data_IF_793101681500
#
_entry.id   IF_793101681500
#
_cell.length_a   1.000
_cell.length_b   1.000
_cell.length_c   1.000
_cell.angle_alpha   90.00
_cell.angle_beta   90.00
_cell.angle_gamma   90.00
#
_symmetry.space_group_name_H-M   'P 1'
#
loop_
_entity.id
_entity.type
_entity.pdbx_description
1 polymer ?
#
# COMPACT_ATOMS: atom_id res chain seq x y z
N UNK A 1 -22.82 -10.52 -19.48
CA UNK A 1 -21.57 -9.79 -20.47
C UNK A 1 -21.21 -9.13 -19.73
N UNK A 2 -20.15 -9.37 -18.68
CA UNK A 2 -18.91 -8.05 -17.90
C UNK A 2 -17.94 -8.65 -17.20
N UNK A 3 -16.68 -9.24 -18.75
CA UNK A 3 -15.50 -10.06 -18.11
C UNK A 3 -14.65 -8.73 -18.47
N UNK A 4 -13.62 -7.97 -17.98
CA UNK A 4 -12.77 -7.31 -18.97
C UNK A 4 -12.70 -6.20 -17.57
N UNK A 5 -12.26 -6.63 -16.49
CA UNK A 5 -11.58 -5.26 -15.14
C UNK A 5 -10.91 -5.80 -13.77
N UNK A 6 -10.34 -7.54 -14.83
CA UNK A 6 -9.48 -8.30 -13.57
C UNK A 6 -7.96 -8.55 -14.26
N UNK A 7 -8.16 -8.40 -15.80
CA UNK A 7 -7.06 -8.66 -16.34
C UNK A 7 -5.89 -8.33 -15.46
N UNK A 8 -5.53 -7.38 -14.94
CA UNK A 8 -3.90 -6.99 -14.42
C UNK A 8 -3.60 -7.81 -13.68
N UNK A 9 -4.10 -8.39 -12.90
CA UNK A 9 -3.92 -9.46 -11.80
C UNK A 9 -3.75 -11.12 -11.67
N UNK A 10 -3.95 -11.38 -12.63
CA UNK A 10 -4.24 -12.85 -13.22
C UNK A 10 -3.25 -14.14 -13.77
N UNK A 11 -1.95 -13.02 -14.80
CA UNK A 11 -0.99 -14.05 -15.43
C UNK A 11 0.09 -14.52 -15.07
N UNK A 12 1.03 -14.73 -13.69
CA UNK A 12 1.95 -15.06 -13.79
C UNK A 12 2.21 -15.89 -12.30
N UNK A 13 1.12 -16.34 -11.99
CA UNK A 13 1.63 -17.96 -11.10
C UNK A 13 2.50 -18.63 -11.52
N UNK A 14 3.54 -18.96 -12.17
CA UNK A 14 4.68 -20.09 -12.48
C UNK A 14 5.95 -19.97 -11.17
N UNK A 15 5.77 -21.73 -10.23
CA UNK A 15 6.84 -21.47 -9.49
C UNK A 15 7.91 -21.12 -9.47
N UNK A 16 8.32 -20.10 -8.30
CA UNK A 16 9.48 -19.42 -8.07
C UNK A 16 10.55 -20.22 -7.46
N UNK A 17 12.22 -20.70 -7.48
CA UNK A 17 12.87 -21.26 -6.56
C UNK A 17 13.57 -20.37 -5.55
N UNK A 18 13.32 -21.07 -4.38
CA UNK A 18 14.34 -20.92 -2.84
C UNK A 18 14.99 -20.47 -3.29
N UNK A 19 15.50 -19.06 -2.88
CA UNK A 19 17.28 -18.13 -2.96
C UNK A 19 17.38 -17.99 -2.06
N UNK A 20 18.65 -18.32 -1.12
CA UNK A 20 19.24 -18.09 0.19
C UNK A 20 19.51 -16.88 0.40
N UNK A 21 19.75 -15.84 1.47
CA UNK A 21 19.31 -14.62 2.49
C UNK A 21 21.28 -14.01 2.11
N UNK A 22 21.16 -13.19 1.12
CA UNK A 22 22.27 -12.11 1.30
C UNK A 22 21.97 -11.09 2.01
N UNK A 23 22.26 -10.16 2.99
CA UNK A 23 21.48 -9.31 3.60
C UNK A 23 22.10 -8.22 3.40
N UNK A 24 21.24 -7.23 3.26
CA UNK A 24 22.18 -5.86 3.17
C UNK A 24 20.42 -5.22 3.06
N UNK A 25 20.13 -4.78 4.25
CA UNK A 25 19.02 -3.79 4.40
C UNK A 25 19.39 -2.52 4.47
N UNK A 26 18.84 -1.85 3.70
CA UNK A 26 19.41 -0.47 3.55
C UNK A 26 17.68 0.74 4.04
N UNK A 27 17.81 0.69 5.03
CA UNK A 27 16.19 1.96 5.22
C UNK A 27 16.68 3.15 3.87
N UNK A 28 15.65 3.36 3.16
CA UNK A 28 15.15 4.71 2.59
C UNK A 28 15.60 5.95 3.23
N UNK A 29 17.03 6.54 3.18
CA UNK A 29 17.20 7.61 4.17
C UNK A 29 16.84 8.53 3.88
N UNK A 30 15.68 8.87 4.72
CA UNK A 30 14.89 10.52 4.72
C UNK A 30 15.89 11.30 5.55
N UNK A 31 17.02 12.23 4.40
CA UNK A 31 17.74 12.99 5.03
C UNK A 31 16.45 13.82 5.72
N UNK A 32 16.57 14.55 7.08
CA UNK A 32 16.04 15.55 7.51
C UNK A 32 16.46 17.29 6.57
N UNK A 33 16.62 17.05 5.80
CA UNK A 33 16.62 18.73 4.95
C UNK A 33 15.14 18.60 3.92
N UNK A 34 14.25 19.23 4.22
CA UNK A 34 13.41 19.86 3.76
C UNK A 34 12.82 19.82 2.30
N UNK A 35 13.14 18.68 1.34
CA UNK A 35 13.02 18.10 0.28
C UNK A 35 13.55 17.03 -0.19
N UNK A 36 12.63 15.88 0.01
CA UNK A 36 12.57 14.21 -0.45
C UNK A 36 12.79 14.13 -2.33
N UNK A 37 14.38 13.79 -2.29
CA UNK A 37 14.69 13.35 -4.09
C UNK A 37 14.19 11.69 -4.32
N UNK A 38 12.97 10.90 -3.08
CA UNK A 38 12.63 9.76 -3.66
C UNK A 38 12.18 9.62 -4.97
N UNK A 39 11.06 10.25 -5.13
CA UNK A 39 10.46 10.19 -6.86
C UNK A 39 10.91 11.58 -7.29
N UNK A 40 11.38 10.99 -8.98
CA UNK A 40 11.44 11.91 -10.12
C UNK A 40 10.68 12.35 -10.62
N UNK A 41 9.50 11.05 -10.64
CA UNK A 41 7.99 11.76 -11.20
C UNK A 41 7.04 11.42 -10.48
N UNK A 42 5.72 12.07 -10.21
CA UNK A 42 4.38 11.81 -9.66
C UNK A 42 3.51 11.83 -10.90
N UNK A 43 2.62 10.94 -10.94
CA UNK A 43 1.74 10.61 -12.03
C UNK A 43 0.51 11.03 -10.82
N UNK A 44 -0.47 11.79 -11.34
CA UNK A 44 -1.61 12.39 -10.59
C UNK A 44 -2.94 11.83 -11.64
N UNK A 45 -4.06 10.92 -11.05
CA UNK A 45 -5.13 10.77 -11.81
C UNK A 45 -5.72 12.14 -11.26
N UNK A 46 -6.41 13.07 -12.75
CA UNK A 46 -7.32 14.53 -12.73
C UNK A 46 -7.99 14.42 -11.80
N UNK A 47 -9.02 13.38 -11.61
CA UNK A 47 -10.24 13.31 -10.69
C UNK A 47 -9.50 13.09 -8.76
N UNK A 48 -8.11 13.38 -8.90
CA UNK A 48 -8.05 13.38 -7.06
C UNK A 48 -7.28 14.55 -7.11
N UNK A 49 -6.48 15.37 -8.38
CA UNK A 49 -5.59 16.52 -8.03
C UNK A 49 -6.09 17.45 -6.82
N UNK A 50 -7.25 18.07 -7.12
CA UNK A 50 -7.14 18.60 -5.64
C UNK A 50 -7.74 18.46 -4.65
N UNK A 51 -7.41 17.17 -3.99
CA UNK A 51 -7.76 15.96 -2.87
C UNK A 51 -6.45 16.98 -1.91
N UNK A 52 -7.16 17.46 -0.64
CA UNK A 52 -6.04 17.86 0.38
C UNK A 52 -5.10 17.07 0.54
N UNK A 53 -5.34 15.79 0.49
CA UNK A 53 -4.01 14.82 0.99
C UNK A 53 -3.30 14.53 -0.59
N UNK A 54 -3.74 14.31 -1.90
CA UNK A 54 -2.79 15.10 -2.86
C UNK A 54 -1.85 16.04 -3.09
N UNK A 55 -2.41 17.15 -2.31
CA UNK A 55 -1.96 18.31 -2.16
C UNK A 55 -0.43 18.06 -1.25
N UNK A 56 -0.90 17.71 -0.04
CA UNK A 56 0.00 17.30 1.08
C UNK A 56 1.22 16.62 1.01
N UNK A 57 0.54 15.64 -0.41
CA UNK A 57 1.73 14.36 -0.80
C UNK A 57 2.81 15.36 -1.67
N UNK A 58 1.81 16.08 -2.78
CA UNK A 58 2.79 16.50 -3.74
C UNK A 58 4.06 17.82 -3.10
N UNK A 59 3.62 18.49 -2.25
CA UNK A 59 4.65 19.39 -1.13
C UNK A 59 5.46 19.15 -0.38
N UNK A 60 5.42 17.52 -0.34
CA UNK A 60 6.95 17.31 0.15
C UNK A 60 7.92 16.55 -0.63
N UNK A 61 7.42 16.68 -2.23
CA UNK A 61 8.38 16.18 -3.36
C UNK A 61 8.40 17.13 -4.31
N UNK A 62 8.28 18.83 -3.68
CA UNK A 62 8.69 19.84 -4.73
C UNK A 62 9.43 20.12 -6.34
N UNK A 63 10.31 19.06 -5.95
CA UNK A 63 11.49 18.79 -6.55
C UNK A 63 11.32 18.10 -8.17
N UNK A 64 9.79 16.75 -7.77
CA UNK A 64 9.38 16.20 -8.71
C UNK A 64 8.63 16.76 -10.26
N UNK A 65 8.79 15.78 -10.81
CA UNK A 65 7.90 16.50 -12.24
C UNK A 65 6.40 16.06 -11.92
N UNK A 66 5.41 16.61 -12.11
CA UNK A 66 3.85 16.54 -11.68
C UNK A 66 3.37 15.86 -13.20
N UNK A 67 2.96 15.05 -13.24
CA UNK A 67 1.67 14.72 -14.76
C UNK A 67 0.56 14.10 -14.38
N UNK A 68 -0.02 14.52 -15.18
CA UNK A 68 -1.39 14.61 -15.01
C UNK A 68 -2.04 13.22 -15.60
N UNK A 69 -2.52 12.22 -15.09
CA UNK A 69 -2.86 11.12 -15.98
C UNK A 69 -4.56 10.94 -16.25
N UNK A 70 -5.11 10.05 -17.00
CA UNK A 70 -6.32 9.97 -16.83
C UNK A 70 -6.90 8.85 -15.70
N UNK A 71 -6.37 8.01 -15.76
CA UNK A 71 -6.25 6.70 -15.12
C UNK A 71 -4.68 6.01 -14.31
N UNK A 72 -4.90 5.52 -13.50
CA UNK A 72 -3.60 5.08 -12.93
C UNK A 72 -2.67 3.75 -13.75
N UNK A 73 -4.02 2.86 -14.25
CA UNK A 73 -3.38 2.02 -15.36
C UNK A 73 -2.88 2.05 -16.38
N UNK A 74 -3.06 3.27 -17.17
CA UNK A 74 -2.43 3.63 -18.41
C UNK A 74 -0.97 4.28 -17.78
N UNK A 75 -0.09 3.99 -16.62
CA UNK A 75 0.77 4.42 -16.20
C UNK A 75 1.72 2.84 -15.48
N UNK A 76 0.59 2.02 -14.50
CA UNK A 76 1.03 1.03 -13.65
C UNK A 76 0.73 -0.59 -14.57
N UNK A 77 0.01 -0.31 -15.73
CA UNK A 77 -0.46 -1.27 -16.50
C UNK A 77 0.19 -1.14 -17.99
N UNK A 78 0.82 -0.54 -18.04
CA UNK A 78 1.79 -0.15 -19.17
C UNK A 78 2.55 -1.48 -20.13
N UNK A 79 2.50 -2.00 -21.25
CA UNK A 79 3.13 -2.73 -21.89
C UNK A 79 4.39 -2.61 -21.76
N UNK A 80 5.43 -3.51 -21.74
CA UNK A 80 6.66 -3.27 -22.24
C UNK A 80 7.86 -2.42 -21.00
N UNK A 81 7.21 -2.99 -19.87
CA UNK A 81 8.18 -1.98 -18.85
C UNK A 81 9.39 -2.95 -18.22
N UNK A 82 10.50 -1.98 -17.95
CA UNK A 82 11.63 -2.57 -17.73
C UNK A 82 11.37 -2.82 -16.02
N UNK A 83 10.59 -3.66 -15.66
CA UNK A 83 10.06 -3.73 -14.10
C UNK A 83 11.59 -3.70 -13.13
N UNK A 84 12.60 -3.97 -13.71
CA UNK A 84 14.16 -4.74 -12.29
C UNK A 84 14.67 -3.27 -12.45
N UNK A 85 14.46 -1.79 -13.63
CA UNK A 85 14.51 -0.92 -13.40
C UNK A 85 13.78 0.18 -12.39
N UNK A 86 12.45 0.10 -12.63
CA UNK A 86 11.85 0.64 -11.83
C UNK A 86 11.80 0.53 -10.39
N UNK A 87 12.42 -0.65 -10.15
CA UNK A 87 12.76 -0.72 -8.61
C UNK A 87 13.75 0.20 -8.01
N UNK A 88 15.02 0.23 -8.47
CA UNK A 88 15.72 1.21 -8.42
C UNK A 88 15.48 2.46 -8.85
N UNK A 89 14.58 3.01 -9.12
CA UNK A 89 13.80 4.85 -9.42
C UNK A 89 12.73 4.56 -9.73
N UNK A 90 11.36 3.93 -8.54
CA UNK A 90 10.34 4.33 -8.15
C UNK A 90 9.43 5.22 -8.39
N UNK A 91 8.63 5.60 -9.47
CA UNK A 91 7.76 6.65 -9.33
C UNK A 91 6.87 6.53 -8.64
N UNK A 92 6.10 7.35 -7.82
CA UNK A 92 4.95 7.85 -6.99
C UNK A 92 3.70 7.89 -8.31
N UNK A 93 2.61 7.11 -7.96
CA UNK A 93 1.13 7.12 -9.02
C UNK A 93 0.32 7.61 -7.84
N UNK A 94 -0.19 8.49 -7.86
CA UNK A 94 -1.54 9.18 -6.94
C UNK A 94 -3.14 8.87 -7.45
N UNK A 95 -3.72 8.30 -7.09
CA UNK A 95 -5.23 7.76 -7.65
C UNK A 95 -5.98 7.40 -6.96
N UNK A 96 -7.73 7.41 -7.32
CA UNK A 96 -8.49 6.98 -6.55
C UNK A 96 -8.40 5.30 -6.97
N UNK A 97 -9.02 4.75 -5.56
CA UNK A 97 -9.25 3.15 -5.85
C UNK A 97 -10.66 3.35 -6.36
N UNK A 98 -11.44 2.41 -7.21
CA UNK A 98 -12.71 2.49 -8.07
C UNK A 98 -13.29 1.15 -7.83
N UNK A 99 -14.35 0.35 -7.67
CA UNK A 99 -14.56 -0.79 -7.60
C UNK A 99 -14.36 -1.50 -6.06
N UNK A 100 -14.21 -2.96 -5.96
CA UNK A 100 -13.90 -3.19 -4.83
C UNK A 100 -12.98 -2.72 -3.57
N UNK A 101 -13.10 -2.56 -2.56
CA UNK A 101 -12.52 -2.11 -1.52
C UNK A 101 -12.15 -3.12 -0.69
N UNK A 102 -13.01 -3.42 -0.30
CA UNK A 102 -12.38 -5.05 0.61
C UNK A 102 -12.33 -6.35 0.17
N UNK A 103 -11.77 -7.06 0.45
CA UNK A 103 -11.37 -8.53 -0.25
C UNK A 103 -11.18 -9.58 0.73
N UNK A 104 -12.14 -10.70 0.59
CA UNK A 104 -11.79 -11.76 1.01
C UNK A 104 -10.45 -12.84 1.28
N UNK A 105 -10.22 -12.86 2.85
CA UNK A 105 -8.71 -13.72 2.81
C UNK A 105 -8.70 -14.77 1.84
N UNK A 106 -7.94 -15.56 0.99
CA UNK A 106 -7.79 -16.53 0.69
C UNK A 106 -7.48 -17.56 1.29
N UNK A 107 -8.16 -18.89 1.50
CA UNK A 107 -7.96 -19.78 2.29
C UNK A 107 -6.13 -20.11 2.53
N UNK A 108 -5.62 -19.88 1.92
CA UNK A 108 -4.14 -20.19 1.87
C UNK A 108 -3.49 -19.21 3.04
N UNK A 109 -4.31 -17.81 3.01
CA UNK A 109 -3.39 -16.84 3.91
C UNK A 109 -3.86 -17.27 5.60
N UNK A 110 -3.23 -16.94 6.30
CA UNK A 110 -2.91 -17.59 7.84
C UNK A 110 -3.86 -16.29 8.61
N UNK A 111 -4.77 -16.50 8.57
CA UNK A 111 -6.08 -16.05 9.36
C UNK A 111 -5.86 -15.92 10.64
N UNK A 112 -5.04 -16.25 11.73
CA UNK A 112 -4.83 -16.38 13.20
C UNK A 112 -5.58 -16.99 13.82
N UNK A 113 -6.51 -17.59 13.02
CA UNK A 113 -7.61 -18.50 13.55
C UNK A 113 -9.38 -17.10 13.66
N UNK A 114 -8.89 -16.36 12.68
CA UNK A 114 -10.04 -15.88 12.46
C UNK A 114 -10.83 -15.92 11.49
N UNK A 115 -12.60 -16.31 11.66
CA UNK A 115 -13.34 -16.55 11.28
C UNK A 115 -13.63 -15.92 10.15
N UNK A 116 -13.66 -14.43 10.13
CA UNK A 116 -13.68 -13.38 8.78
C UNK A 116 -12.61 -12.65 8.90
N UNK A 117 -11.52 -13.16 7.93
CA UNK A 117 -10.32 -12.65 7.22
C UNK A 117 -10.38 -12.15 6.10
N UNK A 118 -10.21 -10.60 6.30
CA UNK A 118 -10.43 -9.47 4.49
C UNK A 118 -8.98 -8.97 4.78
N UNK A 119 -8.86 -8.41 3.26
CA UNK A 119 -7.56 -7.73 2.86
C UNK A 119 -8.00 -6.31 2.27
N UNK A 120 -7.62 -5.46 2.36
CA UNK A 120 -7.46 -3.94 1.39
C UNK A 120 -6.33 -3.40 1.10
N UNK A 121 -5.91 -2.80 0.19
CA UNK A 121 -4.79 -2.55 -0.47
C UNK A 121 -5.13 -0.40 -0.90
N UNK A 122 -4.65 0.09 -0.11
CA UNK A 122 -4.78 1.45 0.09
C UNK A 122 -3.31 1.75 -0.58
N UNK A 123 -2.21 1.22 -0.54
CA UNK A 123 -1.09 1.36 -1.77
C UNK A 123 -1.06 0.24 -2.16
N UNK A 124 -0.56 0.46 -3.57
CA UNK A 124 -0.14 -1.12 -4.06
C UNK A 124 1.85 -0.82 -4.47
N UNK A 125 2.15 -1.81 -4.41
CA UNK A 125 3.97 -1.75 -4.12
C UNK A 125 4.61 -1.41 -3.01
N UNK A 126 5.43 -1.84 -2.97
CA UNK A 126 6.32 -1.54 -1.78
C UNK A 126 7.37 -0.62 -1.84
N UNK A 127 7.80 0.33 -0.95
CA UNK A 127 8.79 1.09 -1.21
C UNK A 127 10.38 0.30 -1.14
N UNK A 128 10.28 -0.90 -0.38
CA UNK A 128 11.87 -1.82 0.02
C UNK A 128 11.41 -2.29 -0.99
N UNK A 129 12.92 -2.74 -2.17
CA UNK A 129 13.42 -3.85 -3.00
C UNK A 129 14.08 -5.65 -2.00
N UNK A 130 13.25 -5.84 -1.42
CA UNK A 130 13.57 -6.71 -0.82
C UNK A 130 13.60 -8.51 -2.07
N UNK A 131 14.84 -8.48 -2.28
CA UNK A 131 15.23 -10.01 -3.05
C UNK A 131 13.64 -11.24 -3.15
N UNK A 132 13.15 -11.28 -1.81
CA UNK A 132 12.08 -12.69 -1.66
C UNK A 132 10.95 -12.22 -1.81
N UNK A 133 11.10 -10.80 -2.13
CA UNK A 133 9.47 -10.14 -2.44
C UNK A 133 8.57 -10.75 -3.00
N UNK A 134 7.17 -11.56 -2.74
CA UNK A 134 6.70 -11.70 -4.26
C UNK A 134 5.85 -10.23 -4.71
N UNK A 135 5.62 -9.72 -4.33
CA UNK A 135 5.53 -8.16 -5.01
C UNK A 135 6.22 -8.13 -6.16
N UNK A 136 7.22 -8.37 -6.42
CA UNK A 136 8.21 -8.21 -7.78
C UNK A 136 7.36 -8.98 -8.70
N UNK A 137 6.68 -10.12 -8.66
CA UNK A 137 6.30 -10.95 -9.72
C UNK A 137 4.42 -10.62 -9.34
N UNK A 138 4.16 -10.18 -8.69
CA UNK A 138 2.71 -9.81 -8.64
C UNK A 138 2.90 -8.31 -9.62
N UNK A 139 3.18 -7.81 -9.88
CA UNK A 139 2.29 -6.62 -10.54
C UNK A 139 3.56 -6.18 -11.91
N UNK A 140 2.50 -5.54 -12.79
CA UNK A 140 3.35 -5.16 -13.97
C UNK A 140 4.62 -4.15 -13.65
N UNK A 141 4.34 -3.34 -12.79
CA UNK A 141 5.01 -2.40 -12.86
C UNK A 141 5.82 -2.21 -10.96
N UNK A 142 7.16 -1.50 -11.39
CA UNK A 142 7.57 -1.39 -10.04
C UNK A 142 7.59 -0.18 -8.87
N UNK A 143 6.36 0.79 -9.77
CA UNK A 143 6.16 1.77 -9.12
C UNK A 143 5.12 2.13 -8.51
N UNK A 144 5.50 2.88 -7.35
CA UNK A 144 3.98 3.18 -6.22
C UNK A 144 2.80 3.49 -6.61
N UNK A 145 1.56 3.00 -5.87
CA UNK A 145 0.51 3.54 -6.02
C UNK A 145 0.06 3.82 -4.98
N UNK A 146 -0.39 5.65 -4.65
CA UNK A 146 -1.09 5.59 -3.43
C UNK A 146 -2.76 5.90 -3.77
N UNK A 147 -3.64 5.11 -3.21
CA UNK A 147 -5.14 5.40 -3.11
C UNK A 147 -5.38 6.46 -2.53
N UNK A 148 -5.88 7.62 -2.16
CA UNK A 148 -5.99 8.55 -1.51
C UNK A 148 -7.56 8.48 -0.77
N UNK A 149 -8.47 7.84 -1.42
CA UNK A 149 -9.77 7.85 -0.79
C UNK A 149 -9.84 6.75 -0.04
N UNK A 150 -9.02 6.57 1.13
CA UNK A 150 -8.99 6.05 2.28
C UNK A 150 -10.72 5.94 2.88
N UNK A 151 -11.57 7.09 2.78
CA UNK A 151 -12.34 6.95 3.85
C UNK A 151 -13.58 6.22 3.04
N UNK A 152 -13.60 6.14 1.58
CA UNK A 152 -14.21 4.98 0.99
C UNK A 152 -14.16 3.49 1.39
N UNK A 153 -12.86 3.21 1.69
CA UNK A 153 -12.73 1.92 2.25
C UNK A 153 -13.33 1.75 3.91
N UNK A 154 -13.23 2.78 4.36
CA UNK A 154 -13.77 2.86 6.13
C UNK A 154 -15.30 2.68 5.79
N UNK A 155 -15.94 3.14 4.99
CA UNK A 155 -17.81 2.87 4.71
C UNK A 155 -17.99 1.86 3.98
N UNK A 156 -17.18 1.31 3.86
CA UNK A 156 -17.57 -0.38 3.30
C UNK A 156 -17.19 -1.33 4.29
N UNK A 157 -16.11 -1.00 5.03
CA UNK A 157 -15.97 -1.78 6.58
C UNK A 157 -16.65 -1.25 7.38
N UNK A 158 -17.41 -0.11 7.70
CA UNK A 158 -18.40 -0.10 8.66
C UNK A 158 -19.75 -0.86 7.98
N UNK A 159 -19.75 -0.94 6.97
CA UNK A 159 -20.86 -1.95 6.37
C UNK A 159 -21.23 -3.47 6.76
N UNK A 160 -19.73 -3.97 6.68
CA UNK A 160 -19.02 -5.15 6.84
C UNK A 160 -19.06 -5.56 8.02
N UNK A 161 -19.09 -4.56 9.50
CA UNK A 161 -18.76 -4.62 10.76
C UNK A 161 -19.92 -4.58 11.77
N UNK A 162 -21.29 -4.13 10.57
CA UNK A 162 -22.28 -4.36 11.29
C UNK A 162 -23.09 -5.43 11.35
N UNK A 163 -22.53 -6.50 10.18
CA UNK A 163 -22.68 -7.91 10.28
C UNK A 163 -22.09 -8.88 10.87
N UNK A 164 -20.94 -8.71 11.23
CA UNK A 164 -19.71 -9.60 11.61
C UNK A 164 -18.32 -8.93 12.38
N UNK A 165 -17.86 -9.47 13.17
CA UNK A 165 -16.52 -9.18 13.84
C UNK A 165 -15.73 -9.14 12.66
N UNK A 166 -14.73 -8.37 11.94
CA UNK A 166 -13.32 -8.68 11.03
C UNK A 166 -11.88 -8.27 11.33
N UNK A 167 -11.28 -9.36 10.83
CA UNK A 167 -9.91 -9.01 10.89
C UNK A 167 -9.47 -8.93 9.32
N UNK A 168 -8.70 -7.69 9.47
CA UNK A 168 -8.33 -6.72 8.09
C UNK A 168 -6.59 -6.57 7.90
N UNK A 169 -6.12 -7.03 7.47
CA UNK A 169 -4.93 -7.20 6.44
C UNK A 169 -5.06 -6.07 5.96
N UNK A 170 -4.30 -4.50 6.83
CA UNK A 170 -4.10 -3.02 5.89
C UNK A 170 -3.08 -2.93 4.97
N UNK A 171 -1.92 -4.00 5.06
CA UNK A 171 -0.74 -3.46 4.46
C UNK A 171 -0.33 -4.83 3.59
N UNK A 172 -1.50 -5.23 2.96
CA UNK A 172 -1.37 -6.57 2.17
C UNK A 172 -0.07 -6.57 1.13
N UNK A 173 -0.58 -5.28 0.02
CA UNK A 173 0.56 -5.07 -0.81
C UNK A 173 1.80 -4.05 -0.79
N UNK A 174 2.03 -3.88 0.92
CA UNK A 174 2.72 -2.87 0.77
C UNK A 174 3.64 -2.91 2.12
N UNK A 175 4.45 -1.83 2.54
CA UNK A 175 4.91 -1.55 4.04
C UNK A 175 4.74 -0.25 4.24
N UNK A 176 3.26 -0.51 4.82
CA UNK A 176 2.45 0.96 5.21
C UNK A 176 3.11 1.94 6.17
N UNK A 177 3.89 1.32 7.21
CA UNK A 177 4.57 1.95 8.04
C UNK A 177 5.46 2.64 7.41
N UNK A 178 6.50 1.97 6.42
CA UNK A 178 7.50 2.60 5.82
C UNK A 178 7.23 4.08 5.04
N UNK A 179 5.56 4.09 4.51
CA UNK A 179 4.98 5.45 3.82
C UNK A 179 4.30 6.14 4.88
N UNK A 180 4.44 5.97 6.17
CA UNK A 180 3.56 6.82 6.92
C UNK A 180 3.88 7.95 6.93
N UNK A 181 5.30 8.93 7.03
CA UNK A 181 5.38 10.30 6.88
C UNK A 181 4.63 10.89 5.13
N UNK A 182 4.63 9.59 4.40
CA UNK A 182 3.97 10.33 2.61
C UNK A 182 2.66 10.20 2.81
N UNK A 183 2.26 9.28 2.99
CA UNK A 183 0.88 8.47 3.46
C UNK A 183 -0.35 9.01 4.25
N UNK A 184 0.05 9.22 5.59
CA UNK A 184 0.10 8.82 6.82
C UNK A 184 -1.66 7.94 7.10
N UNK A 185 -1.40 6.80 6.38
CA UNK A 185 -2.47 5.66 6.68
C UNK A 185 -2.27 5.04 7.95
N UNK A 186 -1.24 4.69 8.43
CA UNK A 186 -1.13 4.04 9.82
C UNK A 186 -2.00 4.23 11.15
N UNK A 187 -1.85 5.89 11.32
CA UNK A 187 -2.07 6.55 12.38
C UNK A 187 -3.79 6.34 11.88
N UNK A 188 -4.42 6.85 10.63
CA UNK A 188 -5.52 6.79 10.38
C UNK A 188 -6.67 5.66 10.74
N UNK A 189 -5.60 4.20 10.06
CA UNK A 189 -6.33 2.99 10.25
C UNK A 189 -6.28 2.65 12.13
N UNK A 190 -5.49 3.20 12.52
CA UNK A 190 -5.12 2.82 14.02
C UNK A 190 -6.59 3.58 14.85
N UNK A 191 -6.73 5.10 14.25
CA UNK A 191 -7.54 6.10 14.72
C UNK A 191 -9.00 4.95 14.60
N UNK A 192 -9.10 4.61 13.46
CA UNK A 192 -10.24 4.01 12.80
C UNK A 192 -10.86 2.59 13.95
N UNK A 193 -9.85 1.85 13.86
CA UNK A 193 -9.34 0.91 14.94
C UNK A 193 -9.88 1.11 16.12
N UNK A 194 -9.77 2.15 16.97
CA UNK A 194 -9.97 2.31 18.18
C UNK A 194 -11.46 2.87 18.28
N UNK A 195 -12.26 3.42 17.41
CA UNK A 195 -13.42 3.78 17.35
C UNK A 195 -14.51 2.40 16.85
N UNK A 196 -13.81 1.29 16.62
CA UNK A 196 -14.45 0.15 16.17
C UNK A 196 -13.97 -1.14 16.63
N UNK A 197 -14.96 -1.77 17.81
CA UNK A 197 -14.62 -2.68 18.79
C UNK A 197 -14.40 -4.18 18.17
N UNK A 198 -15.20 -3.89 16.67
CA UNK A 198 -15.63 -5.45 16.74
C UNK A 198 -14.60 -5.44 15.60
N UNK A 199 -13.77 -4.46 14.96
CA UNK A 199 -12.09 -4.31 13.88
C UNK A 199 -11.10 -5.06 14.59
N UNK A 200 -10.17 -5.32 14.40
CA UNK A 200 -8.96 -6.20 14.29
C UNK A 200 -7.95 -5.99 13.47
N UNK A 201 -7.04 -5.45 13.02
CA UNK A 201 -6.31 -4.94 11.84
C UNK A 201 -4.99 -5.44 12.44
N UNK A 202 -4.26 -5.49 10.69
CA UNK A 202 -3.16 -6.53 11.14
C UNK A 202 -2.19 -5.56 10.28
N UNK A 203 -1.16 -4.83 10.29
CA UNK A 203 0.30 -4.48 9.52
C UNK A 203 1.45 -4.88 9.85
N UNK A 204 1.71 -5.36 8.30
CA UNK A 204 2.79 -6.16 8.19
C UNK A 204 4.29 -5.04 8.08
N UNK A 205 5.01 -5.31 8.61
CA UNK A 205 6.23 -4.49 8.26
C UNK A 205 7.61 -4.82 8.55
N UNK A 206 9.07 -4.04 7.92
CA UNK A 206 9.81 -4.23 7.82
C UNK A 206 10.76 -3.04 8.50
N UNK A 207 9.54 -2.23 8.66
CA UNK A 207 10.36 -0.41 9.08
C UNK A 207 10.43 -0.52 10.74
N UNK A 208 11.57 -0.21 10.43
CA UNK A 208 12.28 -0.41 11.93
C UNK A 208 12.33 1.15 12.85
N UNK A 209 11.72 2.43 11.87
CA UNK A 209 11.50 3.49 12.75
C UNK A 209 10.60 3.90 13.97
N UNK A 210 11.36 4.15 14.82
CA UNK A 210 10.68 4.12 16.00
C UNK A 210 10.15 5.86 16.38
N UNK A 211 10.61 6.28 15.92
CA UNK A 211 9.82 7.71 16.11
C UNK A 211 8.29 7.58 16.14
N UNK A 212 8.06 6.98 15.07
CA UNK A 212 6.82 7.00 13.80
C UNK A 212 5.76 6.43 15.74
N UNK A 213 5.93 5.34 16.11
CA UNK A 213 5.11 4.78 17.07
C UNK A 213 5.00 5.75 18.52
N UNK A 214 5.80 7.36 18.61
CA UNK A 214 4.61 8.05 19.79
C UNK A 214 3.92 8.53 18.84
N UNK A 215 3.30 8.54 17.75
CA UNK A 215 2.52 9.22 17.70
C UNK A 215 1.01 8.24 16.81
N UNK A 216 1.51 7.09 17.03
CA UNK A 216 0.24 6.33 16.84
C UNK A 216 -0.79 6.03 18.75
N UNK A 217 -1.78 5.78 17.99
CA UNK A 217 -2.68 5.68 19.04
C UNK A 217 -2.37 3.85 19.43
N UNK A 218 -2.64 3.58 20.49
CA UNK A 218 -2.15 2.51 21.80
C UNK A 218 -3.72 1.47 21.79
N UNK A 219 -3.55 0.34 20.84
CA UNK A 219 -4.78 -0.52 20.57
C UNK A 219 -4.23 -1.64 20.76
N UNK A 220 -4.94 -2.43 21.61
CA UNK A 220 -4.80 -4.15 21.30
C UNK A 220 -5.21 -4.76 20.21
N UNK A 221 -6.07 -4.31 19.73
CA UNK A 221 -6.69 -4.66 17.93
C UNK A 221 -5.75 -4.20 16.93
N UNK A 222 -4.90 -3.69 17.29
CA UNK A 222 -4.24 -2.84 16.09
C UNK A 222 -2.41 -3.80 16.13
N UNK A 223 -2.51 -4.86 15.39
CA UNK A 223 -1.48 -6.07 15.31
C UNK A 223 -0.07 -5.44 14.45
N UNK A 224 1.01 -5.11 15.37
CA UNK A 224 1.99 -5.04 14.34
C UNK A 224 3.22 -6.27 13.75
N UNK A 225 2.96 -7.21 12.57
CA UNK A 225 3.66 -7.77 12.28
C UNK A 225 4.95 -7.66 11.52
N UNK A 226 5.98 -7.98 12.44
CA UNK A 226 7.19 -7.81 11.96
C UNK A 226 7.89 -8.91 11.14
N UNK A 227 8.07 -8.88 9.70
CA UNK A 227 8.70 -9.61 8.99
C UNK A 227 10.01 -9.59 8.72
N UNK A 228 10.91 -10.81 9.54
CA UNK A 228 12.49 -10.28 9.71
C UNK A 228 12.80 -11.40 8.40
#
# INVERSE_FOLDING_TARGET
>A
MNSSKNDCYINNMQSIPACEPTGHNHDPIVRETGQSTMFSHIYVEAAVRNHPRTQRILQQFLKAQVISITHYKDVFCRKGQQVHLQHGSKALIIARKDGQLLYEGAEVCQSFGNEYFYYTSCVMNCIYDCEYCYLKGMYPSGNLVIFINIEDIFAELETLLAKHPVYLCVSYDTDLLALENIAGFVKKWAEFTVEHPKLRIEIRTKCARTDLWKELPVCDRVIYAFTL
#
